data_IF_435967742249
#
_entry.id   IF_435967742249
#
_cell.length_a   1.000
_cell.length_b   1.000
_cell.length_c   1.000
_cell.angle_alpha   90.00
_cell.angle_beta   90.00
_cell.angle_gamma   90.00
#
_symmetry.space_group_name_H-M   'P 1'
#
loop_
_entity.id
_entity.type
_entity.pdbx_description
1 polymer ?
#
# COMPACT_ATOMS: atom_id res chain seq x y z
N UNK A 1 -7.65 -14.46 24.58
CA UNK A 1 -7.10 -14.33 24.11
C UNK A 1 -7.60 -13.97 22.15
N UNK A 2 -7.45 -12.88 21.58
CA UNK A 2 -7.94 -13.42 19.92
C UNK A 2 -6.62 -13.73 19.36
N UNK A 3 -6.36 -14.71 18.71
CA UNK A 3 -5.22 -14.88 17.59
C UNK A 3 -4.95 -14.09 17.06
N UNK A 4 -3.72 -13.56 17.14
CA UNK A 4 -3.69 -12.15 16.17
C UNK A 4 -3.58 -12.30 14.83
N UNK A 5 -4.27 -11.98 13.84
CA UNK A 5 -4.55 -11.92 12.44
C UNK A 5 -2.99 -11.97 11.81
N UNK A 6 -1.80 -13.13 11.40
CA UNK A 6 -1.13 -12.67 10.35
C UNK A 6 -1.34 -11.95 9.33
N UNK A 7 -0.42 -10.73 9.59
CA UNK A 7 -0.60 -10.08 8.15
C UNK A 7 0.13 -11.48 6.66
N UNK A 8 -0.84 -10.80 5.33
CA UNK A 8 -0.53 -11.45 4.50
C UNK A 8 0.97 -11.00 3.47
N UNK A 9 1.74 -12.08 3.36
CA UNK A 9 2.58 -11.32 2.60
C UNK A 9 2.52 -12.32 1.38
N UNK A 10 2.72 -11.64 0.42
CA UNK A 10 2.77 -12.65 -1.55
C UNK A 10 4.51 -12.88 -1.42
N UNK A 11 5.23 -13.68 -1.88
CA UNK A 11 6.41 -14.57 -1.88
C UNK A 11 5.62 -14.87 -3.64
N UNK A 12 7.17 -14.02 -4.66
CA UNK A 12 6.85 -14.45 -6.18
C UNK A 12 7.94 -15.35 -6.01
N UNK A 13 8.27 -16.62 -7.00
CA UNK A 13 9.47 -17.19 -6.21
C UNK A 13 9.11 -18.34 -7.12
N UNK A 14 9.48 -18.58 -8.76
CA UNK A 14 9.30 -20.02 -9.10
C UNK A 14 10.48 -21.20 -8.89
N UNK A 15 11.25 -20.31 -7.91
CA UNK A 15 12.04 -22.02 -7.19
C UNK A 15 11.49 -22.46 -5.93
N UNK A 16 10.51 -23.64 -7.10
CA UNK A 16 9.96 -24.01 -5.19
C UNK A 16 11.13 -23.91 -3.65
N UNK A 17 12.06 -24.53 -3.97
CA UNK A 17 13.07 -25.27 -2.90
C UNK A 17 13.30 -23.37 -2.63
N UNK A 18 13.99 -22.56 -2.56
CA UNK A 18 13.64 -20.98 -2.85
C UNK A 18 12.47 -20.67 -2.03
N UNK A 19 11.28 -20.76 -2.40
CA UNK A 19 10.22 -20.04 -2.09
C UNK A 19 9.55 -20.86 -0.72
N UNK A 20 9.93 -22.26 -0.35
CA UNK A 20 10.15 -23.00 0.76
C UNK A 20 10.90 -22.12 1.67
N UNK A 21 11.86 -21.94 1.70
CA UNK A 21 13.09 -21.51 1.97
C UNK A 21 12.45 -20.04 2.91
N UNK A 22 12.02 -19.20 1.86
CA UNK A 22 11.62 -17.89 2.15
C UNK A 22 10.61 -17.46 3.00
N UNK A 23 9.45 -18.89 2.88
CA UNK A 23 8.47 -19.15 3.59
C UNK A 23 8.71 -19.60 5.24
N UNK A 24 9.82 -20.43 5.48
CA UNK A 24 9.95 -20.97 6.79
C UNK A 24 11.08 -19.37 7.83
N UNK A 25 11.63 -18.42 6.61
CA UNK A 25 12.19 -17.61 7.77
C UNK A 25 11.30 -16.45 8.07
N UNK A 26 9.94 -16.67 7.07
CA UNK A 26 9.21 -15.56 7.42
C UNK A 26 7.69 -15.87 7.99
N UNK A 27 7.77 -17.05 9.43
CA UNK A 27 6.97 -17.59 10.06
C UNK A 27 6.06 -16.71 10.61
N UNK A 28 6.74 -15.47 11.12
CA UNK A 28 5.54 -14.32 11.50
C UNK A 28 4.48 -13.74 10.66
N UNK A 29 4.67 -14.15 9.39
CA UNK A 29 3.66 -13.74 8.45
C UNK A 29 2.66 -15.02 7.64
N UNK A 30 1.71 -14.50 7.26
CA UNK A 30 0.58 -15.07 6.48
C UNK A 30 1.36 -15.50 5.00
N UNK A 31 2.20 -16.57 4.66
CA UNK A 31 2.74 -15.96 3.41
C UNK A 31 2.09 -17.27 2.31
N UNK A 32 1.69 -16.09 1.63
CA UNK A 32 0.80 -16.50 -0.02
C UNK A 32 1.95 -16.48 -1.05
N UNK A 33 1.72 -17.68 -1.70
CA UNK A 33 2.66 -17.94 -2.49
C UNK A 33 1.78 -17.88 -4.26
N UNK A 34 3.17 -17.95 -4.90
CA UNK A 34 3.33 -17.52 -6.51
C UNK A 34 4.21 -17.81 -7.06
N UNK A 35 3.98 -18.44 -8.01
CA UNK A 35 5.41 -18.70 -9.04
C UNK A 35 5.40 -18.41 -10.21
N UNK A 36 4.18 -17.28 -11.03
CA UNK A 36 4.37 -16.55 -12.02
C UNK A 36 3.76 -15.13 -12.05
N UNK A 37 3.49 -14.51 -13.23
CA UNK A 37 3.52 -13.03 -13.15
C UNK A 37 1.25 -13.21 -12.68
N UNK A 38 0.98 -14.47 -13.61
CA UNK A 38 -0.16 -14.28 -13.17
C UNK A 38 -0.95 -14.94 -11.82
N UNK A 39 -0.37 -15.95 -11.74
CA UNK A 39 -0.56 -16.42 -9.83
C UNK A 39 -0.47 -15.00 -8.76
N UNK A 40 0.85 -14.40 -9.39
CA UNK A 40 1.29 -13.12 -8.25
C UNK A 40 -0.10 -12.21 -8.30
N UNK A 41 -0.69 -11.85 -9.72
CA UNK A 41 -1.76 -10.78 -9.36
C UNK A 41 -3.07 -11.67 -8.92
N UNK A 42 -3.38 -12.65 -9.41
CA UNK A 42 -4.34 -13.07 -8.92
C UNK A 42 -4.53 -13.21 -7.47
N UNK A 43 -3.59 -13.61 -6.50
CA UNK A 43 -3.24 -13.63 -5.04
C UNK A 43 -2.91 -12.53 -4.50
N UNK A 44 -2.33 -11.21 -5.08
CA UNK A 44 -2.84 -9.72 -4.70
C UNK A 44 -3.99 -9.45 -4.43
N UNK A 45 -4.98 -9.60 -5.53
CA UNK A 45 -5.88 -9.11 -5.67
C UNK A 45 -6.86 -10.04 -4.68
N UNK A 46 -6.58 -11.31 -4.32
CA UNK A 46 -7.86 -12.08 -3.51
C UNK A 46 -7.03 -11.64 -1.91
N UNK A 47 -6.08 -11.54 -1.52
CA UNK A 47 -5.32 -11.53 -0.19
C UNK A 47 -4.76 -9.80 0.25
N UNK A 48 -4.50 -9.26 -0.76
CA UNK A 48 -4.71 -7.25 -0.49
C UNK A 48 -3.26 -7.39 0.55
N UNK A 49 -1.96 -7.77 0.26
CA UNK A 49 -0.95 -8.16 0.68
C UNK A 49 -0.25 -6.27 0.57
N UNK A 50 -0.03 -5.72 1.76
CA UNK A 50 0.56 -4.87 1.88
C UNK A 50 2.04 -4.95 1.55
N UNK A 51 2.73 -5.90 1.67
CA UNK A 51 4.31 -6.36 1.18
C UNK A 51 4.04 -7.37 0.13
N UNK A 52 5.13 -7.68 -0.71
CA UNK A 52 5.53 -8.49 -1.77
C UNK A 52 7.27 -8.82 -1.75
N UNK A 53 7.52 -9.66 -1.73
CA UNK A 53 8.46 -10.10 -2.22
C UNK A 53 8.57 -10.58 -3.39
N UNK A 54 9.52 -10.56 -4.22
CA UNK A 54 9.64 -11.15 -5.35
C UNK A 54 10.67 -11.23 -6.81
N UNK A 55 11.02 -12.12 -7.28
CA UNK A 55 12.31 -12.25 -8.23
C UNK A 55 11.84 -11.69 -9.63
N UNK A 56 13.23 -11.37 -9.55
CA UNK A 56 12.99 -10.15 -11.68
C UNK A 56 12.60 -11.56 -12.33
N UNK A 57 13.43 -12.87 -12.44
CA UNK A 57 13.44 -13.91 -13.26
C UNK A 57 12.45 -14.67 -13.16
N UNK A 58 11.12 -14.72 -13.84
CA UNK A 58 9.98 -15.40 -13.88
C UNK A 58 9.46 -16.05 -15.16
N UNK A 59 8.91 -17.09 -14.93
CA UNK A 59 8.34 -17.83 -16.20
C UNK A 59 7.23 -16.62 -17.23
N UNK A 60 7.67 -17.04 -18.76
CA UNK A 60 8.35 -18.43 -19.31
C UNK A 60 9.67 -17.73 -19.50
N UNK A 61 10.20 -17.07 -19.29
CA UNK A 61 11.50 -16.72 -19.72
C UNK A 61 12.24 -16.56 -18.64
N UNK A 62 12.71 -17.20 -17.51
CA UNK A 62 13.39 -17.18 -16.48
C UNK A 62 14.61 -16.48 -16.41
N UNK A 63 15.36 -16.69 -17.74
CA UNK A 63 16.41 -16.17 -17.66
C UNK A 63 16.83 -14.36 -17.78
N UNK A 64 15.14 -14.57 -17.99
CA UNK A 64 14.93 -12.78 -18.40
C UNK A 64 14.36 -11.96 -17.21
N UNK A 65 14.76 -10.60 -17.13
CA UNK A 65 14.24 -9.53 -15.61
C UNK A 65 12.43 -9.19 -16.66
N UNK A 66 12.04 -9.18 -17.54
CA UNK A 66 11.14 -8.43 -18.58
C UNK A 66 10.32 -9.16 -17.51
N UNK A 67 9.58 -10.07 -17.28
CA UNK A 67 8.48 -10.40 -16.22
C UNK A 67 8.13 -9.84 -15.13
N UNK A 68 9.49 -10.08 -14.80
CA UNK A 68 9.69 -9.54 -12.96
C UNK A 68 9.31 -8.04 -13.59
N UNK A 69 9.82 -6.55 -14.24
CA UNK A 69 9.63 -6.07 -14.31
C UNK A 69 8.00 -5.65 -14.38
N UNK A 70 7.38 -5.93 -15.64
CA UNK A 70 6.41 -6.04 -15.75
C UNK A 70 5.01 -6.51 -14.09
N UNK A 71 5.60 -7.35 -13.58
CA UNK A 71 4.85 -7.84 -12.58
C UNK A 71 5.32 -6.66 -11.71
N UNK A 72 6.13 -6.02 -11.59
CA UNK A 72 6.07 -4.90 -10.96
C UNK A 72 5.16 -3.63 -11.14
N UNK A 73 5.20 -3.40 -12.29
CA UNK A 73 4.96 -2.43 -12.69
C UNK A 73 3.16 -2.78 -12.44
N UNK A 74 2.55 -3.51 -12.97
CA UNK A 74 1.72 -3.87 -12.66
C UNK A 74 0.79 -4.08 -11.37
N UNK A 75 1.57 -4.68 -10.23
CA UNK A 75 1.65 -4.27 -8.92
C UNK A 75 1.55 -3.22 -8.46
N UNK A 76 2.11 -2.10 -9.10
CA UNK A 76 2.18 -0.56 -7.97
C UNK A 76 0.65 -0.24 -9.10
N UNK A 77 0.61 -0.44 -10.17
CA UNK A 77 -0.45 0.52 -10.42
C UNK A 77 -1.87 -0.27 -10.16
N UNK A 78 -1.87 -1.33 -9.68
CA UNK A 78 -3.24 -1.61 -9.06
C UNK A 78 -3.38 -1.64 -7.64
N UNK A 79 -2.18 -1.30 -6.75
CA UNK A 79 -1.67 -1.58 -5.79
C UNK A 79 -0.77 -0.28 -5.19
N UNK A 80 -0.54 0.55 -5.33
CA UNK A 80 0.14 1.87 -5.09
C UNK A 80 1.00 1.81 -3.82
N UNK A 81 0.46 1.45 -2.69
CA UNK A 81 0.64 1.53 -1.34
C UNK A 81 1.38 0.21 -0.98
N UNK A 82 1.53 -0.69 -2.13
CA UNK A 82 2.42 -2.54 -1.70
C UNK A 82 3.52 -1.70 -1.69
N UNK A 83 4.58 -2.71 -0.69
CA UNK A 83 5.55 -2.37 -0.62
C UNK A 83 6.20 -3.39 -1.22
N UNK A 84 7.24 -3.52 -2.18
CA UNK A 84 7.57 -4.52 -3.52
C UNK A 84 9.48 -4.26 -3.20
N UNK A 85 9.41 -5.59 -2.73
CA UNK A 85 11.05 -6.23 -2.07
C UNK A 85 11.71 -7.05 -3.79
N UNK A 86 12.42 -6.51 -3.97
CA UNK A 86 13.00 -7.70 -5.63
C UNK A 86 14.18 -7.95 -4.74
N UNK A 87 13.66 -9.71 -5.06
CA UNK A 87 15.09 -10.54 -5.24
C UNK A 87 15.79 -10.63 -6.60
N UNK A 88 17.19 -10.32 -6.37
CA UNK A 88 17.81 -10.06 -7.30
C UNK A 88 19.17 -11.10 -7.90
N UNK A 89 19.92 -11.96 -8.78
CA UNK A 89 20.88 -12.43 -8.77
C UNK A 89 21.92 -11.98 -8.56
N UNK A 90 23.53 -12.45 -8.37
CA UNK A 90 24.55 -11.61 -7.74
C UNK A 90 25.16 -10.45 -8.99
N UNK A 91 24.44 -10.83 -10.24
CA UNK A 91 24.60 -9.60 -11.28
C UNK A 91 23.60 -8.74 -11.41
N UNK A 92 22.54 -8.52 -10.90
CA UNK A 92 21.33 -7.84 -10.82
C UNK A 92 21.63 -6.62 -10.44
N UNK A 93 22.78 -5.91 -9.99
CA UNK A 93 22.68 -4.50 -9.26
C UNK A 93 22.09 -3.43 -10.51
N UNK A 94 22.35 -3.30 -11.46
CA UNK A 94 21.97 -2.70 -12.72
C UNK A 94 20.13 -2.78 -12.72
N UNK A 95 19.94 -4.29 -12.46
CA UNK A 95 18.56 -4.52 -12.53
C UNK A 95 17.58 -3.78 -11.11
N UNK A 96 18.70 -4.32 -9.76
CA UNK A 96 18.07 -3.66 -8.79
C UNK A 96 17.91 -2.27 -8.45
N UNK A 97 19.27 -1.32 -9.42
CA UNK A 97 18.56 0.23 -9.75
C UNK A 97 17.22 0.66 -10.32
N UNK A 98 17.23 -0.16 -11.36
CA UNK A 98 16.27 0.37 -11.75
C UNK A 98 14.64 -0.47 -11.35
N UNK A 99 14.74 -1.30 -10.86
CA UNK A 99 13.59 -1.35 -9.79
C UNK A 99 13.31 -0.66 -8.89
N UNK A 100 14.22 0.02 -8.05
CA UNK A 100 13.88 1.21 -7.13
C UNK A 100 13.30 2.00 -8.01
N UNK A 101 13.87 2.37 -9.16
CA UNK A 101 13.82 3.83 -10.17
C UNK A 101 12.12 3.99 -10.66
N UNK A 102 11.85 2.15 -10.70
CA UNK A 102 10.23 1.91 -11.17
C UNK A 102 9.39 2.33 -10.37
N UNK A 103 9.78 2.45 -8.93
CA UNK A 103 9.12 2.44 -7.42
C UNK A 103 8.79 1.30 -6.38
N UNK A 104 9.75 0.18 -6.62
CA UNK A 104 10.61 -1.00 -5.85
C UNK A 104 10.40 -0.42 -4.26
N UNK A 105 10.54 -1.05 -3.30
CA UNK A 105 10.69 -0.21 -1.38
C UNK A 105 11.89 -0.50 -1.50
N UNK A 106 12.49 -1.67 -1.69
CA UNK A 106 13.78 -1.80 -1.47
C UNK A 106 14.02 -3.32 -2.35
N UNK A 107 15.30 -3.52 -2.57
CA UNK A 107 15.88 -4.90 -3.08
C UNK A 107 17.08 -5.61 -2.53
N UNK A 108 17.12 -6.70 -2.72
CA UNK A 108 17.88 -8.11 -1.96
C UNK A 108 18.59 -8.73 -2.99
N UNK A 109 20.15 -9.06 -2.85
CA UNK A 109 20.54 -9.90 -3.95
C UNK A 109 20.49 -11.17 -3.26
N UNK A 110 20.36 -12.24 -4.21
CA UNK A 110 20.67 -13.63 -3.97
C UNK A 110 22.35 -13.70 -3.88
N UNK A 111 22.39 -14.90 -3.01
CA UNK A 111 22.17 -15.63 -1.79
C UNK A 111 21.69 -14.61 -0.87
N UNK A 112 21.03 -14.06 0.28
CA UNK A 112 20.73 -13.73 0.96
C UNK A 112 20.34 -14.24 2.33
N UNK A 113 21.05 -13.96 3.61
CA UNK A 113 20.39 -14.18 4.75
C UNK A 113 18.92 -14.18 5.13
N UNK A 114 18.13 -15.00 5.87
CA UNK A 114 17.54 -14.99 6.20
C UNK A 114 16.94 -13.57 7.48
N UNK A 115 17.71 -13.81 8.55
CA UNK A 115 17.35 -12.78 9.07
C UNK A 115 17.24 -11.02 8.10
N UNK A 116 18.26 -10.97 7.18
CA UNK A 116 18.08 -9.59 6.37
C UNK A 116 17.07 -9.80 5.98
N UNK A 117 16.42 -11.03 5.23
CA UNK A 117 15.28 -10.67 4.24
C UNK A 117 14.22 -10.35 5.59
N UNK A 118 14.15 -11.27 6.65
CA UNK A 118 13.36 -10.36 7.64
C UNK A 118 13.11 -9.20 8.21
N UNK A 119 14.13 -8.64 8.30
CA UNK A 119 14.58 -7.15 8.64
C UNK A 119 13.63 -6.20 7.44
N UNK A 120 14.21 -6.62 6.55
CA UNK A 120 13.55 -5.78 4.43
C UNK A 120 11.92 -6.36 4.93
N UNK A 121 11.52 -7.12 5.11
CA UNK A 121 10.07 -7.20 5.35
C UNK A 121 9.12 -6.63 6.34
N UNK A 122 10.18 -6.55 7.48
CA UNK A 122 9.54 -6.10 8.95
C UNK A 122 9.52 -4.14 8.45
N UNK A 123 10.60 -3.95 8.28
CA UNK A 123 10.71 -2.32 7.48
C UNK A 123 9.27 -1.93 6.87
N UNK A 124 9.32 -2.85 6.03
CA UNK A 124 8.56 -2.69 4.71
C UNK A 124 6.82 -2.38 4.95
N UNK A 125 6.82 -3.73 5.94
CA UNK A 125 5.20 -3.52 6.81
C UNK A 125 5.17 -2.44 7.60
N UNK A 126 6.35 -2.13 8.53
CA UNK A 126 5.91 -0.63 10.04
C UNK A 126 5.93 0.55 8.67
N UNK A 127 6.72 0.56 7.03
CA UNK A 127 5.95 1.70 6.01
C UNK A 127 5.26 1.98 5.68
N UNK A 128 4.43 1.08 5.18
CA UNK A 128 2.89 0.56 4.98
C UNK A 128 2.34 1.08 5.97
N UNK A 129 2.27 0.78 7.30
CA UNK A 129 1.52 0.77 8.32
C UNK A 129 0.97 2.88 8.47
N UNK A 130 2.68 2.89 8.83
CA UNK A 130 2.73 4.66 8.84
C UNK A 130 2.03 5.27 7.55
N UNK A 131 2.39 5.07 6.56
CA UNK A 131 1.27 5.34 5.42
C UNK A 131 0.18 5.50 5.49
N UNK A 132 -0.66 4.33 5.56
CA UNK A 132 -1.79 3.85 5.56
C UNK A 132 -2.65 4.57 7.08
N UNK A 133 -2.09 5.57 8.10
CA UNK A 133 -2.17 5.98 9.14
C UNK A 133 -1.93 7.61 9.11
N UNK A 134 -0.91 8.17 8.22
CA UNK A 134 -0.70 9.31 7.58
C UNK A 134 -1.88 9.53 6.83
N UNK A 135 -2.25 9.05 6.03
CA UNK A 135 -3.79 9.53 4.67
C UNK A 135 -4.63 9.06 5.77
N UNK A 136 -5.01 8.34 6.64
CA UNK A 136 -6.48 8.06 7.50
C UNK A 136 -6.42 9.66 8.30
N UNK A 137 -4.99 10.01 8.67
CA UNK A 137 -5.20 11.51 9.79
C UNK A 137 -5.08 12.68 8.48
N UNK A 138 -4.85 12.49 7.74
CA UNK A 138 -4.75 13.68 6.58
C UNK A 138 -6.47 13.85 5.99
N UNK A 139 -7.42 12.56 5.66
CA UNK A 139 -8.23 12.15 5.54
C UNK A 139 -9.57 13.05 6.45
N UNK A 140 -9.02 12.61 7.43
CA UNK A 140 -10.06 14.06 8.54
C UNK A 140 -10.15 15.11 8.66
N UNK A 141 -8.51 15.34 8.53
CA UNK A 141 -8.30 16.77 8.61
C UNK A 141 -8.86 17.76 7.42
N UNK A 142 -9.08 16.56 6.00
CA UNK A 142 -9.48 17.47 4.79
C UNK A 142 -11.18 17.70 4.96
N UNK A 143 -11.36 16.30 5.82
CA UNK A 143 -13.26 16.73 5.62
C UNK A 143 -13.59 17.42 6.95
N UNK A 144 -12.74 18.34 7.78
CA UNK A 144 -12.49 19.63 8.50
C UNK A 144 -12.49 20.96 8.07
N UNK A 145 -12.43 20.76 6.44
CA UNK A 145 -12.18 21.97 5.78
C UNK A 145 -13.20 22.22 4.72
N UNK A 146 -14.17 22.55 4.96
CA UNK A 146 -15.19 23.95 4.46
C UNK A 146 -13.93 25.11 4.13
N UNK A 147 -13.90 24.90 2.91
CA UNK A 147 -12.80 26.47 2.09
C UNK A 147 -13.04 27.54 3.24
N UNK A 148 -11.89 27.80 4.08
CA UNK A 148 -12.02 28.69 4.68
C UNK A 148 -12.32 28.95 6.21
N UNK A 149 -12.69 27.43 6.52
CA UNK A 149 -13.80 27.62 7.54
C UNK A 149 -12.15 26.49 8.66
N UNK A 150 -11.87 27.22 9.94
CA UNK A 150 -10.87 26.29 10.69
C UNK A 150 -11.87 26.40 12.04
N UNK A 151 -12.41 25.23 12.05
CA UNK A 151 -12.80 25.33 13.36
C UNK A 151 -12.60 23.49 14.34
N UNK A 152 -12.51 23.74 15.49
CA UNK A 152 -12.53 22.29 16.41
C UNK A 152 -13.91 22.09 17.31
N UNK A 153 -14.76 23.16 17.31
CA UNK A 153 -15.59 22.76 18.08
C UNK A 153 -16.87 21.48 17.23
N UNK A 154 -17.37 20.70 18.32
CA UNK A 154 -17.80 19.15 17.83
C UNK A 154 -18.92 19.61 16.85
N UNK A 155 -19.87 20.79 17.38
CA UNK A 155 -21.28 20.84 16.72
C UNK A 155 -20.71 21.94 15.58
N UNK A 156 -19.88 22.52 15.01
CA UNK A 156 -19.54 23.03 13.76
C UNK A 156 -19.37 22.10 13.21
N UNK A 157 -18.27 21.02 13.19
CA UNK A 157 -17.87 19.75 12.79
C UNK A 157 -19.18 19.30 12.30
N UNK A 158 -20.13 18.66 12.77
CA UNK A 158 -21.20 18.25 12.17
C UNK A 158 -21.96 19.07 11.54
N UNK A 159 -22.20 20.69 11.33
CA UNK A 159 -23.07 21.09 10.37
C UNK A 159 -22.12 21.18 9.10
N UNK A 160 -20.67 20.98 9.19
CA UNK A 160 -19.79 20.91 7.93
C UNK A 160 -20.19 19.82 7.38
N UNK A 161 -20.32 18.32 8.50
CA UNK A 161 -21.15 16.99 7.65
C UNK A 161 -22.05 17.32 6.73
N UNK A 162 -22.56 17.91 7.35
CA UNK A 162 -23.92 18.06 6.91
C UNK A 162 -23.95 18.94 5.68
N UNK A 163 -23.70 19.72 5.51
CA UNK A 163 -23.39 20.78 4.05
C UNK A 163 -22.55 19.80 2.94
N UNK A 164 -21.47 19.25 3.55
CA UNK A 164 -20.68 18.38 2.65
C UNK A 164 -21.82 17.17 2.05
N UNK A 165 -22.78 16.65 3.03
CA UNK A 165 -24.04 15.45 2.66
C UNK A 165 -24.96 16.23 1.21
N UNK A 166 -24.89 18.02 1.77
CA UNK A 166 -26.24 18.14 0.89
C UNK A 166 -25.43 18.97 -0.62
N UNK A 167 -24.18 19.17 -0.59
CA UNK A 167 -23.79 20.35 -1.33
C UNK A 167 -24.12 19.56 -2.98
N UNK A 168 -24.15 17.97 -2.90
CA UNK A 168 -24.19 16.87 -4.25
C UNK A 168 -25.72 17.12 -4.27
N UNK A 169 -26.21 17.80 -3.77
CA UNK A 169 -27.86 17.39 -4.06
C UNK A 169 -28.93 18.40 -4.43
N UNK A 170 -29.85 18.66 -5.44
CA UNK A 170 -30.92 19.88 -5.62
C UNK A 170 -31.73 20.10 -4.48
N UNK A 171 -31.28 19.78 -2.98
CA UNK A 171 -32.01 19.90 -2.09
C UNK A 171 -31.67 21.82 -1.77
N UNK A 172 -32.62 22.69 -1.12
CA UNK A 172 -32.80 23.91 -0.69
C UNK A 172 -32.43 23.50 0.68
N UNK A 173 -31.18 24.54 1.03
CA UNK A 173 -30.47 24.37 2.11
C UNK A 173 -30.61 26.15 2.81
N UNK A 174 -31.61 25.78 4.24
CA UNK A 174 -31.17 27.51 4.55
C UNK A 174 -30.26 26.90 6.34
N UNK A 175 -29.48 28.31 5.86
CA UNK A 175 -28.37 28.46 7.21
C UNK A 175 -28.52 29.56 8.03
N UNK A 176 -28.88 29.06 9.20
CA UNK A 176 -29.77 30.20 10.39
C UNK A 176 -28.21 30.41 11.49
N UNK A 177 -28.28 31.91 11.78
CA UNK A 177 -27.37 31.98 12.77
C UNK A 177 -27.40 33.67 12.79
N UNK A 178 -26.31 34.09 13.88
CA UNK A 178 -26.43 35.58 14.05
C UNK A 178 -25.40 36.31 12.83
N UNK A 179 -25.50 37.52 12.57
CA UNK A 179 -24.39 38.40 11.77
C UNK A 179 -22.97 38.02 12.16
N UNK A 180 -22.17 38.08 11.24
CA UNK A 180 -21.06 37.56 11.44
C UNK A 180 -20.45 35.82 11.61
N UNK A 181 -20.98 35.13 11.72
CA UNK A 181 -21.36 33.73 12.42
C UNK A 181 -20.64 32.79 11.29
N UNK A 182 -20.14 33.52 9.91
CA UNK A 182 -19.60 32.99 8.60
C UNK A 182 -20.98 31.81 8.22
N UNK A 183 -21.67 32.12 7.70
CA UNK A 183 -22.69 31.82 6.96
C UNK A 183 -22.01 31.72 5.77
N UNK A 184 -22.05 32.69 5.53
CA UNK A 184 -21.24 32.84 4.08
C UNK A 184 -19.96 32.02 3.41
N UNK A 185 -19.34 31.88 4.29
CA UNK A 185 -17.96 30.85 3.72
C UNK A 185 -18.65 29.21 4.14
N UNK A 186 -19.60 29.08 4.62
CA UNK A 186 -20.42 27.55 4.45
C UNK A 186 -21.40 27.65 3.70
N UNK A 187 -21.76 28.72 2.73
CA UNK A 187 -22.83 28.59 1.72
C UNK A 187 -21.68 28.37 0.36
N UNK A 188 -20.72 28.88 0.65
CA UNK A 188 -19.54 28.93 -0.30
C UNK A 188 -18.38 28.18 -0.60
N UNK A 189 -18.89 26.61 0.26
CA UNK A 189 -17.98 25.86 0.28
C UNK A 189 -18.57 24.50 -0.20
#
# INVERSE_FOLDING_TARGET
MSAEKLQPLLVVEDDLALQKQIKWSLDGYESVLANDRESAMAQLRRHGSPVVTMDLGLPPDADSVSEGFKLLEQILAAAPDTKVIVLTGQNGQANALKAVAMGAYDFLAKPFEPEVLNLCVERAFRMHELQAENKRLQALQASDAIAGLITRDPQMLRVCRTIEKVANTNASVMLLGESGTGKEVLARG
#
